data_IF_921158860593
#
_entry.id   IF_921158860593
#
_cell.length_a   1.000
_cell.length_b   1.000
_cell.length_c   1.000
_cell.angle_alpha   90.00
_cell.angle_beta   90.00
_cell.angle_gamma   90.00
#
_symmetry.space_group_name_H-M   'P 1'
#
loop_
_entity.id
_entity.type
_entity.pdbx_description
1 polymer ?
#
# COMPACT_ATOMS: atom_id res chain seq x y z
N UNK A 1 -2.37 8.62 25.43
CA UNK A 1 -3.34 9.07 24.92
C UNK A 1 -3.94 8.60 24.12
N UNK A 2 -5.54 8.71 23.57
CA UNK A 2 -6.26 7.62 22.64
C UNK A 2 -6.51 8.22 21.50
N UNK A 3 -5.83 7.44 20.00
CA UNK A 3 -6.62 7.74 18.96
C UNK A 3 -7.62 6.98 18.78
N UNK A 4 -8.15 7.56 17.66
CA UNK A 4 -9.95 7.51 17.10
C UNK A 4 -9.60 6.86 15.49
N UNK A 5 -9.53 5.70 15.60
CA UNK A 5 -9.55 5.04 14.32
C UNK A 5 -11.03 4.32 13.73
N UNK A 6 -10.85 4.63 12.31
CA UNK A 6 -11.93 3.87 11.59
C UNK A 6 -11.68 2.73 11.13
N UNK A 7 -12.03 1.87 11.24
CA UNK A 7 -11.56 0.08 10.95
C UNK A 7 -12.71 -0.23 9.89
N UNK A 8 -12.64 -0.87 8.46
CA UNK A 8 -13.32 -1.60 7.71
C UNK A 8 -12.90 -2.53 6.81
N UNK A 9 -13.20 -4.00 7.79
CA UNK A 9 -12.52 -5.16 7.85
C UNK A 9 -12.93 -5.85 5.92
N UNK A 10 -13.61 -5.08 5.39
CA UNK A 10 -14.07 -5.38 3.79
C UNK A 10 -14.78 -6.72 3.65
N UNK A 11 -13.76 -7.60 2.75
CA UNK A 11 -14.33 -8.95 2.65
C UNK A 11 -13.28 -9.53 2.45
N UNK A 12 -13.51 -10.93 2.36
CA UNK A 12 -12.92 -12.12 2.49
C UNK A 12 -11.65 -12.34 3.77
N UNK A 13 -10.71 -12.09 3.46
CA UNK A 13 -9.34 -12.50 4.17
C UNK A 13 -9.60 -11.30 5.50
N UNK A 14 -9.85 -9.84 5.00
CA UNK A 14 -9.92 -8.83 5.63
C UNK A 14 -10.41 -8.84 6.86
N UNK A 15 -11.32 -9.71 6.84
CA UNK A 15 -12.19 -9.87 8.27
C UNK A 15 -11.44 -11.10 9.05
N UNK A 16 -10.39 -11.48 8.50
CA UNK A 16 -9.59 -12.57 9.18
C UNK A 16 -8.51 -11.54 9.64
N UNK A 17 -7.45 -10.89 8.92
CA UNK A 17 -6.07 -10.38 9.24
C UNK A 17 -6.04 -9.19 10.38
N UNK A 18 -7.55 -8.69 9.47
CA UNK A 18 -7.68 -7.26 10.56
C UNK A 18 -7.82 -7.47 12.07
N UNK A 19 -8.41 -8.26 12.70
CA UNK A 19 -8.08 -8.61 13.63
C UNK A 19 -7.20 -8.80 14.43
N UNK A 20 -6.22 -9.31 14.13
CA UNK A 20 -4.45 -9.48 14.44
C UNK A 20 -3.65 -8.17 14.40
N UNK A 21 -3.99 -7.63 13.25
CA UNK A 21 -3.43 -6.22 13.08
C UNK A 21 -4.20 -5.57 14.64
N UNK A 22 -5.04 -5.62 14.80
CA UNK A 22 -5.82 -4.59 15.89
C UNK A 22 -4.63 -5.03 17.26
N UNK A 23 -4.78 -6.90 17.31
CA UNK A 23 -4.21 -7.26 18.09
C UNK A 23 -2.92 -6.74 18.70
N UNK A 24 -2.20 -6.92 18.00
CA UNK A 24 -0.60 -6.31 17.84
C UNK A 24 -0.58 -4.61 18.09
N UNK A 25 -1.11 -4.62 17.45
CA UNK A 25 -1.45 -2.84 17.98
C UNK A 25 -1.98 -2.14 19.28
N UNK A 26 -3.00 -2.93 19.53
CA UNK A 26 -2.97 -2.76 21.05
C UNK A 26 -2.38 -2.93 22.24
N UNK A 27 -1.31 -4.25 21.42
CA UNK A 27 -0.02 -4.79 22.34
C UNK A 27 0.95 -3.51 22.56
N UNK A 28 1.06 -3.21 21.45
CA UNK A 28 2.14 -2.03 21.41
C UNK A 28 1.46 -0.44 22.39
N UNK A 29 0.06 -0.50 21.82
CA UNK A 29 -0.08 0.84 22.97
C UNK A 29 -0.19 0.59 24.15
N UNK A 30 -0.60 -0.76 25.01
CA UNK A 30 0.05 -0.87 26.50
C UNK A 30 1.44 -1.00 27.03
N UNK A 31 2.51 -1.12 25.82
CA UNK A 31 3.72 -1.29 26.21
C UNK A 31 4.27 0.62 25.81
N UNK A 32 3.66 1.01 25.21
CA UNK A 32 4.43 2.28 25.05
C UNK A 32 3.19 3.49 25.20
N UNK A 33 2.13 3.13 26.16
CA UNK A 33 1.67 4.32 26.83
C UNK A 33 0.40 4.83 26.07
N UNK A 34 -0.25 4.16 25.20
CA UNK A 34 -1.12 5.11 24.47
C UNK A 34 -2.36 3.87 24.10
N UNK A 35 -3.13 4.70 24.03
CA UNK A 35 -4.69 3.36 23.43
C UNK A 35 -5.73 3.31 22.17
N UNK A 36 -6.04 2.47 21.46
CA UNK A 36 -6.93 2.84 20.43
C UNK A 36 -8.99 3.26 21.01
N UNK A 37 -9.34 3.90 20.29
CA UNK A 37 -10.86 3.84 20.25
C UNK A 37 -11.05 3.57 18.80
N UNK A 38 -11.10 1.85 18.62
CA UNK A 38 -11.93 1.51 17.43
C UNK A 38 -13.55 1.69 17.01
N UNK A 39 -13.69 2.20 15.85
CA UNK A 39 -14.82 2.12 15.15
C UNK A 39 -15.18 1.56 14.22
N UNK A 40 -15.72 0.87 13.55
CA UNK A 40 -16.11 -0.22 12.59
C UNK A 40 -16.91 -0.03 12.06
N UNK A 41 -17.18 -0.54 10.53
CA UNK A 41 -17.92 0.08 9.37
C UNK A 41 -17.67 -0.97 8.83
N UNK A 42 -19.24 -1.38 8.33
CA UNK A 42 -19.51 -3.11 7.69
C UNK A 42 -19.19 -2.59 6.03
N UNK A 43 -18.27 -1.27 5.61
CA UNK A 43 -18.41 -1.32 4.12
C UNK A 43 -17.38 -2.38 3.49
N UNK A 44 -18.17 -3.09 2.68
CA UNK A 44 -18.03 -3.67 1.79
C UNK A 44 -18.51 -4.21 0.58
N UNK A 45 -18.08 -5.40 -0.83
CA UNK A 45 -18.72 -5.81 -1.53
C UNK A 45 -19.71 -6.59 -0.92
N UNK A 46 -19.45 -7.32 0.06
CA UNK A 46 -21.05 -7.89 0.36
C UNK A 46 -22.18 -7.03 0.75
N UNK A 47 -22.00 -5.85 1.44
CA UNK A 47 -22.67 -4.78 1.43
C UNK A 47 -23.38 -4.41 0.06
N UNK A 48 -22.34 -4.22 -0.75
CA UNK A 48 -22.95 -3.68 -2.31
C UNK A 48 -23.95 -4.55 -2.46
N UNK A 49 -23.81 -5.85 -2.57
CA UNK A 49 -24.60 -7.04 -2.87
C UNK A 49 -26.02 -7.15 -2.13
N UNK A 50 -25.87 -6.60 -1.09
CA UNK A 50 -27.48 -6.24 -0.57
C UNK A 50 -28.38 -4.60 -0.47
N UNK A 51 -27.16 -3.81 -0.82
CA UNK A 51 -27.80 -2.44 -0.14
C UNK A 51 -27.36 -1.18 -2.12
N UNK A 52 -27.04 -2.03 -3.07
CA UNK A 52 -26.27 -1.59 -4.04
C UNK A 52 -25.27 0.01 -3.64
N UNK A 53 -24.51 -0.33 -2.46
CA UNK A 53 -23.86 0.84 -2.19
C UNK A 53 -22.64 -0.03 -1.51
N UNK A 54 -21.42 0.63 -1.52
CA UNK A 54 -20.03 0.42 -1.27
C UNK A 54 -20.06 0.60 0.68
N UNK A 55 -20.37 2.09 0.56
CA UNK A 55 -20.38 2.70 1.48
C UNK A 55 -21.66 3.83 1.73
N UNK A 56 -22.29 4.40 2.47
CA UNK A 56 -23.55 5.48 2.63
C UNK A 56 -22.81 6.88 1.66
N UNK A 57 -23.94 7.67 1.24
CA UNK A 57 -23.72 8.72 0.73
C UNK A 57 -22.80 9.67 1.27
N UNK A 58 -23.04 9.58 2.90
CA UNK A 58 -22.40 10.58 3.89
C UNK A 58 -20.91 9.74 4.16
N UNK A 59 -20.64 8.97 3.28
CA UNK A 59 -19.47 7.93 4.22
C UNK A 59 -18.48 8.68 4.85
N UNK A 60 -18.06 9.72 3.51
CA UNK A 60 -16.37 10.23 3.77
C UNK A 60 -16.85 11.68 5.49
N UNK A 61 -18.01 11.94 5.49
CA UNK A 61 -18.31 12.87 6.39
C UNK A 61 -18.05 11.73 7.80
N UNK A 62 -18.75 10.84 7.81
CA UNK A 62 -18.66 9.57 8.89
C UNK A 62 -17.22 9.47 9.09
N UNK A 63 -16.48 9.13 8.19
CA UNK A 63 -14.72 8.80 8.57
C UNK A 63 -13.81 9.97 8.87
N UNK A 64 -14.27 11.62 8.35
CA UNK A 64 -13.97 12.94 8.80
C UNK A 64 -13.07 12.93 10.24
N UNK A 65 -14.08 12.41 11.26
CA UNK A 65 -14.01 12.77 12.42
C UNK A 65 -12.70 12.06 13.12
N UNK A 66 -12.13 10.77 12.51
CA UNK A 66 -10.91 9.92 12.48
C UNK A 66 -9.47 10.51 12.36
N UNK A 67 -8.94 9.81 12.97
CA UNK A 67 -7.16 10.33 13.05
C UNK A 67 -5.91 9.44 11.61
N UNK A 68 -6.91 8.47 11.67
CA UNK A 68 -6.79 7.13 10.40
C UNK A 68 -7.59 6.33 10.17
N UNK A 69 -7.74 5.64 8.90
CA UNK A 69 -7.96 4.48 8.68
C UNK A 69 -7.65 3.35 9.02
N UNK A 70 -8.17 1.95 9.01
CA UNK A 70 -7.44 0.96 8.83
C UNK A 70 -8.21 -0.24 8.29
N UNK A 71 -7.80 -0.44 6.99
CA UNK A 71 -8.61 -0.99 6.24
C UNK A 71 -8.73 -2.51 6.07
N UNK A 72 -8.96 -3.69 5.83
CA UNK A 72 -8.27 -4.97 5.96
C UNK A 72 -7.85 -5.49 4.30
N UNK A 73 -9.53 -5.58 3.40
CA UNK A 73 -9.27 -5.73 2.58
C UNK A 73 -10.80 -5.93 1.25
N UNK A 74 -11.17 -5.41 0.12
CA UNK A 74 -11.96 -5.34 -0.60
C UNK A 74 -11.74 -6.32 -1.87
N UNK A 75 -13.12 -7.03 -2.74
CA UNK A 75 -13.15 -7.86 -3.26
C UNK A 75 -14.08 -9.32 -3.05
N UNK A 76 -15.43 -9.38 -4.08
CA UNK A 76 -16.17 -10.64 -3.21
C UNK A 76 -16.49 -11.08 -4.66
N UNK A 77 -16.65 -12.29 -5.00
CA UNK A 77 -17.32 -13.04 -6.10
C UNK A 77 -18.23 -12.40 -6.30
N UNK A 78 -19.05 -12.22 -7.82
CA UNK A 78 -20.00 -11.52 -8.02
C UNK A 78 -20.03 -10.34 -8.15
N UNK A 79 -19.26 -9.39 -7.31
CA UNK A 79 -19.35 -8.26 -7.33
C UNK A 79 -18.40 -7.73 -8.41
N UNK A 80 -18.01 -6.63 -9.86
CA UNK A 80 -17.05 -6.31 -10.97
C UNK A 80 -16.01 -4.94 -9.24
N UNK A 81 -14.77 -6.00 -9.92
CA UNK A 81 -13.83 -4.93 -9.74
C UNK A 81 -13.62 -3.27 -9.39
N UNK A 82 -14.30 -3.20 -10.24
CA UNK A 82 -14.27 -1.82 -10.42
C UNK A 82 -15.20 -1.18 -9.67
N UNK A 83 -16.01 -1.95 -9.20
CA UNK A 83 -17.29 -1.38 -7.80
C UNK A 83 -16.33 -1.40 -6.89
N UNK A 84 -15.71 -2.00 -6.42
CA UNK A 84 -14.97 -1.95 -4.80
C UNK A 84 -13.74 -0.76 -4.87
N UNK A 85 -13.45 -0.82 -6.06
CA UNK A 85 -12.31 0.59 -6.60
C UNK A 85 -13.05 1.98 -6.55
N UNK A 86 -14.03 1.58 -6.86
CA UNK A 86 -15.08 3.23 -7.33
C UNK A 86 -15.57 3.85 -6.21
N UNK A 87 -16.15 2.40 -5.65
CA UNK A 87 -17.30 2.65 -4.78
C UNK A 87 -16.82 3.20 -3.34
N UNK A 88 -15.52 2.57 -3.37
CA UNK A 88 -15.42 2.60 -1.98
C UNK A 88 -13.58 3.79 -1.82
N UNK A 89 -12.77 2.40 -2.37
CA UNK A 89 -11.22 3.19 -1.88
C UNK A 89 -10.87 4.63 -3.04
N UNK A 90 -11.12 4.56 -3.95
CA UNK A 90 -10.81 5.98 -4.70
C UNK A 90 -11.68 7.35 -4.05
N UNK A 91 -13.15 7.17 -3.55
CA UNK A 91 -13.65 8.22 -2.87
C UNK A 91 -13.15 8.44 -1.89
N UNK A 92 -12.25 7.72 -0.97
CA UNK A 92 -11.62 8.07 0.64
C UNK A 92 -10.80 8.36 -0.07
N UNK A 93 -9.67 7.74 -0.95
CA UNK A 93 -8.06 8.09 -1.31
C UNK A 93 -8.32 10.03 -1.91
N UNK A 94 -9.12 10.22 -2.70
CA UNK A 94 -9.60 11.47 -3.56
C UNK A 94 -10.45 12.31 -2.45
N UNK A 95 -10.91 12.10 -1.88
CA UNK A 95 -11.93 13.10 -0.73
C UNK A 95 -11.09 13.35 0.29
N UNK A 96 -10.36 12.35 0.70
CA UNK A 96 -9.24 13.12 2.04
C UNK A 96 -7.60 13.11 1.78
N UNK A 97 -7.60 13.69 0.14
CA UNK A 97 -6.15 13.71 -0.17
C UNK A 97 -5.19 13.00 -0.20
N UNK A 98 -5.91 11.59 -0.14
CA UNK A 98 -4.20 11.03 0.43
C UNK A 98 -3.96 10.53 -0.77
N UNK A 99 -3.03 11.39 -1.23
CA UNK A 99 -2.24 11.45 -2.58
C UNK A 99 -1.32 10.68 -3.16
N UNK A 100 -0.04 10.04 -1.78
CA UNK A 100 0.84 9.26 -1.61
C UNK A 100 0.04 8.08 -1.31
N UNK A 101 0.28 6.84 -2.05
CA UNK A 101 0.66 5.99 -2.06
C UNK A 101 1.91 4.79 -1.27
N UNK A 102 2.18 4.73 -0.78
CA UNK A 102 3.49 4.36 0.18
C UNK A 102 3.71 2.92 0.23
N UNK A 103 4.36 2.10 -0.75
CA UNK A 103 4.54 0.66 -0.56
C UNK A 103 5.85 0.65 0.04
N UNK A 104 6.05 -0.14 1.06
CA UNK A 104 7.64 -0.40 1.29
C UNK A 104 7.68 -2.29 0.99
N UNK A 105 8.55 -2.39 0.50
CA UNK A 105 9.28 -3.41 -0.02
C UNK A 105 10.84 -4.03 0.70
N UNK A 106 10.28 -5.17 1.62
CA UNK A 106 11.98 -5.57 2.05
C UNK A 106 11.78 -6.80 2.39
N UNK A 107 12.90 -7.65 1.64
CA UNK A 107 13.40 -9.07 2.18
C UNK A 107 13.43 -9.59 3.52
N UNK A 108 12.73 -10.11 4.24
CA UNK A 108 12.27 -9.77 5.90
C UNK A 108 14.22 -11.73 6.15
N UNK A 109 14.42 -11.05 6.94
CA UNK A 109 15.23 -12.01 7.72
C UNK A 109 14.16 -13.48 8.06
N UNK A 110 14.78 -14.56 7.24
CA UNK A 110 14.14 -15.63 7.45
C UNK A 110 13.34 -15.73 6.59
N UNK A 111 12.50 -15.39 5.57
CA UNK A 111 12.18 -15.15 3.98
C UNK A 111 13.24 -15.84 3.24
N UNK A 112 12.38 -16.16 2.35
CA UNK A 112 13.40 -17.19 1.12
C UNK A 112 12.89 -16.03 0.04
N UNK A 113 13.77 -15.26 -0.54
CA UNK A 113 13.25 -14.67 -2.19
C UNK A 113 13.21 -15.54 -3.35
N UNK A 114 12.50 -15.52 -4.11
CA UNK A 114 12.34 -16.19 -5.26
C UNK A 114 13.92 -16.33 -5.91
N UNK A 115 14.37 -15.10 -6.03
CA UNK A 115 15.29 -14.96 -6.74
C UNK A 115 16.62 -15.27 -6.18
N UNK A 116 16.86 -16.37 -6.90
CA UNK A 116 18.74 -16.74 -6.66
C UNK A 116 19.93 -16.44 -5.85
N UNK A 117 20.19 -16.45 -4.99
CA UNK A 117 21.53 -15.41 -4.73
C UNK A 117 21.66 -14.57 -3.45
N UNK A 118 20.08 -13.74 -3.59
CA UNK A 118 19.50 -12.65 -3.09
C UNK A 118 19.12 -12.52 -1.56
N UNK A 119 19.73 -11.84 -0.62
CA UNK A 119 19.29 -11.91 0.96
C UNK A 119 18.54 -10.70 1.24
N UNK A 120 18.93 -10.52 2.30
CA UNK A 120 17.98 -9.06 3.31
C UNK A 120 18.67 -7.87 2.77
N UNK A 121 20.07 -7.55 2.34
CA UNK A 121 20.82 -6.70 2.39
C UNK A 121 20.65 -5.98 0.29
N UNK A 122 19.77 -6.81 -0.23
CA UNK A 122 19.54 -6.80 -1.80
C UNK A 122 18.09 -6.16 -2.11
N UNK A 123 17.05 -6.32 -0.91
CA UNK A 123 15.45 -5.96 -0.99
C UNK A 123 15.78 -5.17 -0.19
N UNK A 124 15.51 -3.62 0.12
CA UNK A 124 15.11 -2.65 0.78
C UNK A 124 14.43 -1.25 -0.33
N UNK A 125 13.82 -1.64 -0.65
CA UNK A 125 12.87 -0.28 -1.40
C UNK A 125 11.92 0.56 -0.92
N UNK A 126 11.44 1.32 -1.37
CA UNK A 126 10.22 1.65 -1.21
C UNK A 126 9.40 2.25 -2.21
N UNK A 127 8.40 1.71 -2.42
CA UNK A 127 7.55 2.62 -3.63
C UNK A 127 6.90 3.95 -3.03
N UNK A 128 6.91 5.00 -3.75
CA UNK A 128 6.06 5.64 -3.94
C UNK A 128 5.19 6.30 -4.98
N UNK A 129 3.84 5.66 -4.92
CA UNK A 129 3.13 5.83 -6.16
C UNK A 129 2.45 7.05 -5.93
N UNK A 130 1.98 7.78 -6.93
CA UNK A 130 1.04 8.67 -6.83
C UNK A 130 -0.74 8.01 -7.41
N UNK A 131 -0.76 8.96 -6.33
CA UNK A 131 -2.81 7.90 -5.72
C UNK A 131 -4.11 9.00 -5.96
N UNK A 132 -3.94 9.94 -6.87
CA UNK A 132 -5.23 10.65 -7.04
C UNK A 132 -5.28 11.19 -8.64
N UNK A 133 -4.05 11.28 -9.30
CA UNK A 133 -4.58 11.20 -10.95
C UNK A 133 -3.42 9.96 -11.55
N UNK A 134 -3.39 10.43 -12.41
CA UNK A 134 -2.47 9.66 -13.43
C UNK A 134 -3.56 8.50 -14.82
N UNK A 135 -3.33 7.55 -14.61
CA UNK A 135 -3.74 6.54 -15.75
C UNK A 135 -5.30 6.18 -14.88
N UNK A 136 -5.43 6.46 -13.70
CA UNK A 136 -6.56 6.49 -13.12
C UNK A 136 -8.10 7.16 -12.99
N UNK A 137 -8.13 7.61 -13.88
CA UNK A 137 -8.72 9.08 -14.35
C UNK A 137 -9.79 8.45 -14.74
N UNK A 138 -11.39 9.47 -13.85
CA UNK A 138 -12.56 9.19 -14.43
C UNK A 138 -13.17 10.10 -15.80
N UNK A 139 -11.95 10.74 -16.60
CA UNK A 139 -12.04 10.53 -18.01
C UNK A 139 -11.70 10.35 -18.79
N UNK A 140 -13.18 9.82 -19.21
CA UNK A 140 -13.25 8.68 -20.99
C UNK A 140 -14.29 8.63 -20.81
N UNK A 141 -14.45 7.43 -22.11
CA UNK A 141 -16.22 6.72 -22.02
C UNK A 141 -15.99 6.08 -23.50
N UNK A 142 -17.21 4.66 -24.18
CA UNK A 142 -17.46 4.57 -24.71
C UNK A 142 -18.49 4.75 -25.73
N UNK A 143 -17.84 4.93 -27.33
CA UNK A 143 -19.02 5.41 -28.64
C UNK A 143 -19.28 4.15 -29.06
N UNK A 144 -20.59 4.14 -29.86
CA UNK A 144 -20.85 2.96 -30.61
C UNK A 144 -20.82 1.73 -30.04
N UNK A 145 -21.65 1.39 -28.98
CA UNK A 145 -21.16 -0.15 -28.07
C UNK A 145 -22.26 -0.78 -28.59
N UNK A 146 -21.78 -2.11 -28.68
CA UNK A 146 -22.30 -2.75 -29.65
C UNK A 146 -22.05 -3.17 -31.23
N UNK A 147 -21.55 -2.52 -31.51
CA UNK A 147 -21.45 -2.27 -32.74
C UNK A 147 -20.27 -2.64 -33.20
N UNK A 148 -19.42 -2.71 -34.62
CA UNK A 148 -18.33 -3.00 -34.96
C UNK A 148 -17.33 -1.86 -35.10
N UNK A 149 -18.01 -0.48 -34.73
CA UNK A 149 -17.32 0.25 -34.84
C UNK A 149 -17.33 1.11 -33.27
N UNK A 150 -17.56 -0.24 -32.12
CA UNK A 150 -17.17 0.52 -30.94
C UNK A 150 -15.74 0.71 -30.49
N UNK A 151 -15.27 1.96 -30.24
CA UNK A 151 -13.84 2.52 -29.10
C UNK A 151 -14.59 3.08 -27.81
N UNK A 152 -13.33 2.43 -27.39
CA UNK A 152 -13.56 3.40 -25.70
C UNK A 152 -12.07 4.29 -25.76
N UNK A 153 -12.26 5.54 -24.90
CA UNK A 153 -10.96 6.24 -24.58
C UNK A 153 -10.93 6.11 -23.28
N UNK A 154 -9.73 5.95 -22.55
CA UNK A 154 -9.61 6.78 -21.31
C UNK A 154 -8.18 7.37 -20.73
N UNK A 155 -8.45 8.64 -20.46
CA UNK A 155 -7.57 9.78 -20.33
C UNK A 155 -6.45 9.36 -19.30
N UNK A 156 -5.18 9.48 -19.11
CA UNK A 156 -4.32 9.93 -18.13
C UNK A 156 -4.31 11.47 -18.04
N UNK A 157 -4.12 11.89 -16.86
CA UNK A 157 -4.23 12.94 -15.91
C UNK A 157 -3.11 13.39 -15.38
N UNK A 158 -2.16 14.47 -16.00
CA UNK A 158 -0.79 14.98 -14.87
C UNK A 158 -0.68 16.15 -14.42
N UNK A 159 -0.80 16.33 -13.73
CA UNK A 159 -0.98 17.67 -13.13
C UNK A 159 0.17 18.27 -12.98
N UNK A 160 0.75 19.69 -12.60
CA UNK A 160 2.02 20.27 -11.72
C UNK A 160 2.14 19.96 -10.28
N UNK A 161 0.52 20.11 -9.75
CA UNK A 161 0.37 19.84 -8.32
C UNK A 161 0.87 19.02 -8.07
N UNK A 162 -0.15 17.02 -8.74
CA UNK A 162 0.26 15.93 -8.55
C UNK A 162 1.34 15.59 -8.90
N UNK A 163 2.12 15.86 -9.67
CA UNK A 163 3.56 15.58 -10.54
C UNK A 163 4.40 16.02 -8.86
N UNK A 164 4.29 17.12 -8.91
CA UNK A 164 5.27 18.06 -7.96
C UNK A 164 5.30 17.78 -6.29
N UNK A 165 4.24 17.51 -5.86
CA UNK A 165 3.78 16.56 -4.41
C UNK A 165 4.19 15.22 -4.20
N UNK A 166 3.78 14.39 -5.17
CA UNK A 166 4.40 13.01 -4.96
C UNK A 166 6.39 12.90 -5.25
N UNK A 167 6.34 13.76 -6.04
CA UNK A 167 8.11 13.90 -6.35
C UNK A 167 8.64 14.45 -4.82
N UNK A 168 8.56 15.67 -4.78
CA UNK A 168 8.42 16.24 -3.03
C UNK A 168 8.95 14.97 -2.08
N UNK A 169 7.50 14.33 -1.99
CA UNK A 169 7.52 13.66 -1.20
C UNK A 169 8.57 12.40 -1.02
N UNK A 170 8.71 11.89 -1.72
CA UNK A 170 9.69 10.83 -2.51
C UNK A 170 11.65 11.34 -2.21
N UNK A 171 11.64 12.52 -3.00
CA UNK A 171 12.93 13.22 -2.41
C UNK A 171 12.95 13.24 -0.37
N UNK A 172 11.95 13.86 -0.08
CA UNK A 172 11.81 14.17 2.15
C UNK A 172 11.71 12.67 1.90
N UNK A 173 11.69 11.59 1.70
CA UNK A 173 11.68 10.03 2.11
C UNK A 173 13.24 9.70 2.22
N UNK A 174 13.90 9.83 0.38
CA UNK A 174 15.12 9.47 0.27
C UNK A 174 16.04 10.74 1.31
N UNK A 175 15.72 11.26 1.58
CA UNK A 175 16.44 11.96 2.65
C UNK A 175 17.03 11.83 4.11
N UNK A 176 15.49 10.57 4.22
CA UNK A 176 15.41 10.01 6.08
C UNK A 176 16.16 8.89 5.59
N UNK A 177 16.91 8.06 4.43
CA UNK A 177 17.02 7.18 4.19
C UNK A 177 18.69 6.60 3.95
N UNK A 178 19.34 6.01 3.85
CA UNK A 178 20.89 5.56 4.54
C UNK A 178 21.35 6.12 2.30
N UNK A 179 21.19 5.77 1.72
CA UNK A 179 21.40 5.73 0.46
C UNK A 179 20.90 6.91 -0.10
N UNK A 180 19.97 7.21 0.30
CA UNK A 180 19.64 8.85 -0.68
C UNK A 180 19.37 8.73 -2.16
N UNK A 181 18.91 7.86 -2.56
CA UNK A 181 18.31 7.60 -3.87
C UNK A 181 16.87 7.79 -4.33
N UNK A 182 16.72 8.66 -5.59
CA UNK A 182 15.36 8.04 -5.89
C UNK A 182 15.54 8.03 -7.67
N UNK A 183 15.37 7.28 -7.76
CA UNK A 183 14.40 6.54 -8.94
C UNK A 183 13.45 6.67 -9.33
N UNK A 184 13.36 7.17 -10.66
CA UNK A 184 11.69 8.01 -11.61
C UNK A 184 11.50 6.81 -12.48
N UNK A 185 10.42 6.23 -12.64
CA UNK A 185 9.37 5.48 -13.45
C UNK A 185 8.80 6.31 -14.34
N UNK A 186 9.44 5.72 -15.68
CA UNK A 186 8.67 6.86 -16.46
C UNK A 186 8.63 6.02 -18.19
N UNK A 187 8.03 6.19 -19.08
CA UNK A 187 7.90 5.66 -20.41
C UNK A 187 7.48 6.82 -21.62
N UNK A 188 8.55 8.04 -21.66
CA UNK A 188 8.78 8.89 -22.37
C UNK A 188 9.44 8.83 -23.57
N UNK A 189 9.62 7.89 -23.92
CA UNK A 189 9.81 7.28 -25.25
C UNK A 189 8.53 6.60 -26.21
N UNK A 190 7.15 6.44 -25.26
CA UNK A 190 6.35 5.67 -26.04
C UNK A 190 4.93 6.57 -25.94
N UNK A 191 5.02 7.32 -24.70
CA UNK A 191 4.28 8.24 -23.77
C UNK A 191 4.46 9.65 -24.26
N UNK A 192 4.46 10.46 -25.73
CA UNK A 192 5.45 11.48 -25.50
C UNK A 192 4.63 12.72 -25.36
N UNK A 193 3.36 12.62 -24.76
CA UNK A 193 3.06 14.46 -23.66
C UNK A 193 3.21 14.21 -22.40
N UNK A 194 2.44 13.18 -21.49
CA UNK A 194 2.03 12.90 -20.28
C UNK A 194 3.88 12.36 -19.46
N UNK A 195 4.18 11.79 -20.05
CA UNK A 195 5.67 11.10 -19.44
C UNK A 195 6.92 12.36 -19.25
N UNK A 196 7.08 12.81 -20.93
CA UNK A 196 7.96 13.95 -21.08
C UNK A 196 7.72 15.08 -19.31
N UNK A 197 6.53 15.08 -19.32
CA UNK A 197 5.72 16.16 -18.87
C UNK A 197 6.37 15.44 -17.37
N UNK A 198 6.19 14.37 -16.89
CA UNK A 198 6.86 13.86 -15.73
C UNK A 198 7.98 13.72 -15.52
N UNK A 199 9.13 13.39 -16.46
CA UNK A 199 10.60 13.56 -16.66
C UNK A 199 11.01 14.75 -15.84
N UNK A 200 10.31 16.22 -17.03
CA UNK A 200 10.87 17.54 -17.05
C UNK A 200 10.23 17.76 -14.83
N UNK A 201 8.92 17.53 -14.18
CA UNK A 201 8.87 18.09 -12.98
C UNK A 201 10.02 17.22 -11.74
N UNK A 202 10.71 15.56 -12.74
CA UNK A 202 11.35 14.83 -11.67
C UNK A 202 12.37 15.76 -11.07
N UNK A 203 12.95 16.25 -12.87
CA UNK A 203 14.20 16.80 -13.17
C UNK A 203 14.13 18.32 -12.26
N UNK A 204 13.08 18.73 -12.55
CA UNK A 204 12.99 20.03 -11.59
C UNK A 204 12.90 19.92 -10.29
N UNK A 205 12.47 19.07 -9.54
CA UNK A 205 12.24 18.40 -7.88
C UNK A 205 13.72 17.90 -7.77
N UNK A 206 14.37 17.36 -8.43
CA UNK A 206 15.64 16.98 -8.26
C UNK A 206 16.33 18.05 -7.74
N UNK A 207 16.61 19.28 -8.42
CA UNK A 207 17.40 20.49 -8.17
C UNK A 207 17.11 21.37 -6.56
N UNK A 208 16.09 20.81 -6.38
CA UNK A 208 15.57 21.86 -4.71
C UNK A 208 16.44 20.44 -3.64
N UNK A 209 17.07 19.00 -3.97
CA UNK A 209 18.03 18.11 -2.99
C UNK A 209 19.13 17.65 -3.42
N UNK A 210 19.92 18.01 -3.75
CA UNK A 210 21.46 18.31 -4.07
C UNK A 210 21.90 17.46 -3.15
N UNK A 211 21.63 16.40 -2.40
CA UNK A 211 22.05 16.25 -1.43
C UNK A 211 21.62 14.51 -2.12
N UNK A 212 20.66 14.02 -2.71
CA UNK A 212 19.58 12.89 -3.40
C UNK A 212 20.78 12.46 -4.64
N UNK A 213 20.74 11.52 -5.12
CA UNK A 213 20.76 10.67 -6.38
C UNK A 213 20.07 10.52 -6.97
N UNK A 214 19.48 9.90 -8.00
CA UNK A 214 18.61 10.25 -9.38
C UNK A 214 19.42 9.12 -10.03
N UNK A 215 18.01 8.36 -10.81
CA UNK A 215 18.16 7.56 -11.80
C UNK A 215 17.02 7.44 -12.06
N UNK A 216 16.48 7.28 -13.60
CA UNK A 216 15.80 7.36 -14.46
C UNK A 216 15.36 5.96 -15.12
N UNK A 217 14.70 5.11 -15.22
CA UNK A 217 14.18 3.90 -16.38
C UNK A 217 12.86 3.97 -16.50
N UNK A 218 12.77 3.59 -17.90
CA UNK A 218 11.18 3.21 -19.06
C UNK A 218 10.84 1.98 -18.02
N UNK A 219 9.76 2.18 -17.65
CA UNK A 219 8.95 1.21 -16.81
C UNK A 219 9.61 -0.59 -17.20
N UNK A 220 9.37 -0.90 -18.19
CA UNK A 220 9.73 -2.17 -18.80
C UNK A 220 10.75 -2.52 -18.20
N UNK A 221 12.31 -2.15 -18.52
CA UNK A 221 13.51 -2.18 -18.15
C UNK A 221 13.40 -1.87 -16.53
N UNK A 222 12.28 -1.25 -16.03
CA UNK A 222 12.92 -0.77 -14.54
C UNK A 222 12.07 -2.09 -13.89
N UNK A 223 11.00 -2.55 -14.63
CA UNK A 223 10.74 -3.74 -13.63
C UNK A 223 11.46 -4.99 -14.36
N UNK A 224 12.38 -5.22 -15.15
CA UNK A 224 13.52 -5.97 -14.97
C UNK A 224 14.67 -5.70 -14.65
N UNK A 225 14.86 -4.69 -14.18
CA UNK A 225 16.28 -4.42 -13.43
C UNK A 225 15.27 -4.97 -11.64
N UNK A 226 14.14 -4.39 -11.21
CA UNK A 226 13.59 -4.96 -10.45
C UNK A 226 13.92 -6.36 -9.88
N UNK A 227 13.87 -7.37 -10.89
CA UNK A 227 14.26 -8.42 -10.59
C UNK A 227 15.72 -9.20 -10.90
N UNK A 228 16.19 -8.45 -11.94
CA UNK A 228 17.95 -8.88 -11.78
C UNK A 228 18.55 -7.52 -11.15
N UNK A 229 18.43 -6.52 -10.86
CA UNK A 229 19.24 -5.91 -9.80
C UNK A 229 18.73 -4.82 -8.63
N UNK A 230 17.36 -5.95 -7.66
CA UNK A 230 16.72 -5.33 -6.99
C UNK A 230 17.33 -4.31 -5.65
N UNK A 231 19.04 -4.58 -5.72
CA UNK A 231 19.68 -3.94 -4.86
C UNK A 231 19.86 -2.27 -4.87
N UNK A 232 20.02 -2.11 -6.51
CA UNK A 232 20.19 -0.13 -7.56
C UNK A 232 18.90 0.19 -6.69
N UNK A 233 17.96 0.17 -6.05
CA UNK A 233 17.06 0.50 -5.87
C UNK A 233 17.15 0.96 -4.20
N UNK A 234 16.18 2.06 -4.30
CA UNK A 234 16.18 3.00 -2.27
C UNK A 234 14.50 3.07 -2.59
N UNK A 235 14.32 4.74 -3.15
CA UNK A 235 12.95 4.99 -3.04
C UNK A 235 12.63 5.38 -4.72
N UNK A 236 11.64 4.29 -4.90
CA UNK A 236 10.82 4.71 -6.44
C UNK A 236 9.42 5.30 -6.49
N UNK A 237 10.04 6.66 -6.95
CA UNK A 237 8.63 7.29 -7.63
C UNK A 237 8.24 7.13 -9.18
N UNK A 238 6.77 6.78 -8.74
CA UNK A 238 6.21 6.30 -10.09
C UNK A 238 4.21 6.98 -10.00
N UNK A 239 4.14 6.91 -11.16
CA UNK A 239 2.78 7.30 -11.22
C UNK A 239 1.99 6.16 -10.38
N UNK A 240 0.67 6.55 -11.22
CA UNK A 240 -0.46 5.58 -10.56
C UNK A 240 -0.25 4.37 -10.89
N UNK A 241 -0.49 4.09 -12.17
CA UNK A 241 -0.50 2.80 -12.93
C UNK A 241 0.99 2.16 -12.81
N UNK A 242 2.08 2.92 -12.92
CA UNK A 242 3.03 1.94 -12.82
C UNK A 242 3.55 1.51 -11.19
N UNK A 243 3.42 2.55 -10.30
CA UNK A 243 3.41 2.47 -9.16
C UNK A 243 2.75 1.11 -8.69
N UNK A 244 1.60 0.92 -9.26
CA UNK A 244 0.29 -0.02 -8.78
C UNK A 244 1.31 -1.33 -9.28
N UNK A 245 1.99 -1.59 -10.52
CA UNK A 245 2.39 -2.69 -11.32
C UNK A 245 3.97 -2.98 -10.74
N UNK A 246 4.42 -1.63 -10.02
CA UNK A 246 5.79 -2.24 -9.42
C UNK A 246 5.66 -2.48 -7.78
N UNK A 247 4.49 -2.51 -7.16
CA UNK A 247 4.32 -2.44 -5.92
C UNK A 247 4.02 -3.73 -5.72
N UNK A 248 3.39 -4.49 -6.39
CA UNK A 248 2.87 -6.06 -7.02
C UNK A 248 3.92 -7.30 -7.20
N UNK A 249 5.14 -6.43 -7.71
CA UNK A 249 6.43 -7.06 -8.48
C UNK A 249 7.32 -7.12 -7.01
N UNK A 250 7.37 -6.10 -6.69
CA UNK A 250 8.20 -5.87 -5.05
C UNK A 250 7.82 -6.81 -4.39
N UNK A 251 7.08 -7.25 -3.74
CA UNK A 251 6.54 -8.14 -2.58
C UNK A 251 6.45 -9.61 -3.02
N UNK A 252 6.33 -9.84 -4.80
CA UNK A 252 6.94 -10.66 -5.27
C UNK A 252 8.22 -11.64 -5.46
N UNK A 253 9.17 -10.46 -5.48
CA UNK A 253 10.42 -10.92 -5.27
C UNK A 253 11.21 -10.52 -3.84
N UNK A 254 10.26 -10.11 -2.98
CA UNK A 254 10.63 -10.32 -1.70
C UNK A 254 10.30 -11.39 -0.93
N UNK A 255 9.56 -12.44 -1.64
CA UNK A 255 8.92 -13.35 -1.17
C UNK A 255 7.60 -13.54 -0.79
N UNK A 256 6.67 -13.19 -0.94
CA UNK A 256 4.93 -12.76 -0.51
C UNK A 256 4.07 -11.79 -0.44
N UNK A 257 3.45 -11.44 -1.46
CA UNK A 257 2.69 -10.38 -0.78
C UNK A 257 1.93 -10.29 0.13
N UNK A 258 1.76 -11.39 0.79
CA UNK A 258 1.34 -11.39 2.49
C UNK A 258 1.90 -10.75 3.59
N UNK A 259 3.22 -10.38 2.94
CA UNK A 259 4.11 -9.34 3.70
C UNK A 259 3.83 -8.09 2.92
N UNK A 260 3.20 -7.78 2.32
CA UNK A 260 3.10 -6.18 1.85
C UNK A 260 2.22 -5.40 2.40
N UNK A 261 2.75 -4.59 2.95
CA UNK A 261 1.70 -3.33 3.63
C UNK A 261 1.90 -1.84 2.92
N UNK A 262 0.80 -1.17 3.36
CA UNK A 262 0.68 -0.20 2.24
C UNK A 262 0.03 1.01 3.21
N UNK A 263 0.29 2.28 2.83
CA UNK A 263 -0.31 3.70 3.29
C UNK A 263 -0.76 4.04 1.97
N UNK A 264 -2.69 5.00 2.54
CA UNK A 264 -2.34 5.49 1.31
C UNK A 264 -2.97 7.16 2.02
N UNK A 265 -1.47 8.13 2.07
CA UNK A 265 -1.27 9.26 2.97
C UNK A 265 -1.52 10.18 2.37
N UNK A 266 -2.39 11.18 3.45
CA UNK A 266 -2.33 12.81 3.06
C UNK A 266 -1.38 13.17 4.14
N UNK A 267 -0.08 13.91 3.61
CA UNK A 267 1.27 13.99 4.12
C UNK A 267 0.78 15.33 5.31
N UNK A 268 -0.06 16.26 4.35
CA UNK A 268 -0.33 17.47 5.39
C UNK A 268 -1.03 16.79 6.95
N UNK A 269 -1.79 15.93 6.85
CA UNK A 269 -2.66 15.42 7.90
C UNK A 269 -3.96 16.42 8.09
N UNK A 270 -4.23 17.12 6.76
CA UNK A 270 -5.51 17.54 6.96
C UNK A 270 -6.91 16.90 7.22
N UNK A 271 -6.94 15.53 6.93
CA UNK A 271 -7.40 14.22 6.48
C UNK A 271 -7.30 13.35 7.06
N UNK A 272 -8.01 12.15 7.35
CA UNK A 272 -7.47 10.81 7.70
C UNK A 272 -6.58 10.36 7.02
N UNK A 273 -5.40 9.39 6.63
CA UNK A 273 -4.54 8.69 5.94
C UNK A 273 -4.86 7.22 5.99
N UNK A 274 -5.13 6.22 5.27
CA UNK A 274 -5.94 4.90 5.40
C UNK A 274 -4.71 4.04 4.83
N UNK A 275 -4.87 2.72 5.72
CA UNK A 275 -3.80 1.96 6.08
C UNK A 275 -4.24 0.50 5.32
N UNK A 276 -3.85 0.05 4.69
CA UNK A 276 -4.47 -1.22 3.92
C UNK A 276 -3.10 -1.96 3.73
N UNK A 277 -3.26 -3.32 3.54
CA UNK A 277 -2.14 -4.10 2.86
C UNK A 277 -2.32 -4.46 1.72
N UNK A 278 -1.37 -4.23 0.96
CA UNK A 278 -1.65 -4.71 -0.36
C UNK A 278 -2.44 -5.98 -1.37
N UNK A 279 -2.38 -6.97 -0.51
CA UNK A 279 -3.05 -8.18 -0.79
C UNK A 279 -4.58 -7.85 -0.88
N UNK A 280 -4.92 -8.26 -1.58
CA UNK A 280 -6.84 -8.63 -1.86
C UNK A 280 -7.40 -9.19 -0.64
N UNK A 281 -8.97 -9.39 -1.08
CA UNK A 281 -9.75 -10.24 -0.31
C UNK A 281 -9.23 -11.69 -0.15
N UNK A 282 -8.65 -12.36 -1.30
CA UNK A 282 -8.05 -13.56 -1.39
C UNK A 282 -9.92 -14.85 -1.15
N UNK A 283 -10.60 -14.74 -2.09
CA UNK A 283 -11.51 -15.46 -1.71
C UNK A 283 -11.37 -17.11 -1.65
N UNK A 284 -10.61 -17.36 -1.81
CA UNK A 284 -10.55 -19.13 -2.09
C UNK A 284 -10.11 -19.38 -0.72
N UNK A 285 -9.35 -18.81 -0.01
CA UNK A 285 -8.89 -18.79 1.28
C UNK A 285 -9.82 -18.35 2.41
N UNK A 286 -10.59 -16.98 1.91
CA UNK A 286 -11.38 -16.62 3.17
C UNK A 286 -12.46 -17.74 4.19
N UNK A 287 -12.22 -17.89 5.26
CA UNK A 287 -13.21 -18.14 6.13
C UNK A 287 -12.47 -19.56 6.88
N UNK A 288 -11.10 -20.19 5.72
CA UNK A 288 -10.50 -20.94 6.45
C UNK A 288 -9.51 -20.38 7.73
N UNK A 289 -9.30 -19.32 8.20
CA UNK A 289 -8.26 -19.37 9.43
C UNK A 289 -6.69 -19.59 8.49
N UNK A 290 -6.32 -19.16 7.79
CA UNK A 290 -5.01 -19.37 7.21
C UNK A 290 -4.06 -18.35 6.57
N UNK A 291 -4.94 -17.21 5.91
CA UNK A 291 -4.04 -16.12 5.62
C UNK A 291 -3.17 -15.44 6.42
N UNK A 292 -2.41 -14.77 5.65
CA UNK A 292 -0.91 -14.37 6.55
C UNK A 292 -1.16 -13.18 6.78
N UNK A 293 -1.14 -12.69 8.16
CA UNK A 293 -1.56 -11.27 8.74
C UNK A 293 -0.78 -10.39 8.87
N UNK A 294 0.54 -11.02 8.74
CA UNK A 294 1.67 -10.50 8.97
C UNK A 294 1.85 -8.55 8.05
N UNK A 295 1.05 -8.65 7.03
CA UNK A 295 1.07 -7.51 6.13
C UNK A 295 0.23 -6.41 6.71
N UNK A 296 -1.14 -7.03 7.17
CA UNK A 296 -2.07 -5.64 8.02
C UNK A 296 -1.66 -5.50 8.88
N UNK A 297 -0.61 -6.80 10.21
CA UNK A 297 -0.03 -6.47 11.00
C UNK A 297 1.16 -5.00 10.67
N UNK A 298 1.83 -5.19 9.75
CA UNK A 298 2.87 -4.04 9.18
C UNK A 298 1.98 -3.33 8.82
N UNK A 299 1.13 -3.25 8.35
CA UNK A 299 0.58 -2.31 7.60
C UNK A 299 -0.25 -0.59 8.52
N UNK A 300 -0.19 -1.71 10.30
CA UNK A 300 -1.12 -0.93 11.34
C UNK A 300 1.09 -0.73 11.48
N UNK A 301 1.49 -0.37 12.06
CA UNK A 301 3.31 0.26 12.42
C UNK A 301 3.56 1.09 11.08
N UNK A 302 2.70 1.13 9.74
CA UNK A 302 2.88 2.35 9.25
C UNK A 302 1.98 3.48 9.65
N UNK A 303 0.49 2.55 10.20
CA UNK A 303 -0.32 3.71 10.98
C UNK A 303 0.45 4.09 12.42
N UNK A 304 0.88 3.51 13.15
CA UNK A 304 1.42 4.24 14.31
C UNK A 304 2.95 5.24 14.06
N UNK A 305 3.73 4.61 12.70
CA UNK A 305 4.74 5.99 12.43
C UNK A 305 3.56 6.90 12.36
N UNK A 306 2.60 7.21 11.26
CA UNK A 306 2.51 8.04 10.72
C UNK A 306 1.45 8.90 12.03
N UNK A 307 1.07 8.29 13.04
CA UNK A 307 0.74 9.13 14.57
C UNK A 307 1.53 9.63 15.17
N UNK A 308 2.69 9.27 14.69
CA UNK A 308 3.73 9.52 15.46
C UNK A 308 4.57 8.88 16.63
N UNK A 309 4.19 7.51 16.77
CA UNK A 309 4.49 6.21 17.55
C UNK A 309 5.96 6.08 16.60
N UNK A 310 6.84 6.09 16.49
CA UNK A 310 7.60 5.48 15.40
C UNK A 310 8.44 4.52 15.87
N UNK A 311 8.51 4.75 17.74
CA UNK A 311 9.42 3.55 18.52
C UNK A 311 8.30 2.47 18.73
N UNK A 312 7.16 2.69 18.66
CA UNK A 312 6.53 1.28 18.87
C UNK A 312 6.01 0.57 17.19
N UNK A 313 6.20 1.78 16.46
CA UNK A 313 6.13 1.01 15.06
C UNK A 313 7.38 0.39 14.61
N UNK A 314 8.81 0.51 15.19
CA UNK A 314 9.74 -0.39 15.02
C UNK A 314 9.78 -1.28 15.66
N UNK A 315 9.44 -1.37 16.88
CA UNK A 315 9.07 -2.77 17.61
C UNK A 315 8.11 -3.53 17.25
N UNK A 316 7.00 -2.95 16.71
CA UNK A 316 6.21 -4.04 15.72
C UNK A 316 6.89 -4.91 14.72
N UNK A 317 7.66 -3.99 13.97
CA UNK A 317 8.10 -4.80 12.79
C UNK A 317 9.67 -5.49 13.35
N UNK A 318 10.07 -5.04 14.42
CA UNK A 318 10.73 -6.16 14.68
C UNK A 318 10.67 -7.66 15.10
N UNK A 319 9.52 -7.34 15.85
CA UNK A 319 8.53 -8.64 16.22
C UNK A 319 8.14 -9.39 15.09
N UNK A 320 7.62 -8.58 13.80
CA UNK A 320 7.64 -9.28 12.84
C UNK A 320 8.74 -10.17 12.40
N UNK A 321 9.70 -9.08 12.07
CA UNK A 321 10.81 -10.39 11.55
C UNK A 321 11.34 -11.26 12.71
N UNK A 322 11.50 -11.24 14.08
CA UNK A 322 11.63 -12.22 14.77
C UNK A 322 10.41 -13.32 14.74
N UNK A 323 9.06 -13.62 14.62
CA UNK A 323 8.34 -14.92 14.26
C UNK A 323 9.41 -15.21 13.03
N UNK A 324 9.62 -14.21 12.20
CA UNK A 324 9.63 -15.02 10.54
C UNK A 324 11.02 -15.93 10.57
N UNK A 325 12.32 -15.20 11.31
CA UNK A 325 13.06 -15.46 11.65
C UNK A 325 13.73 -16.41 12.13
N UNK A 326 13.18 -17.04 13.43
CA UNK A 326 12.33 -18.05 14.46
C UNK A 326 12.45 -19.26 13.62
N UNK A 327 11.42 -19.00 12.38
CA UNK A 327 10.68 -19.86 11.43
C UNK A 327 9.56 -21.10 12.20
N UNK A 328 9.08 -20.48 13.63
CA UNK A 328 8.52 -21.67 14.20
C UNK A 328 6.50 -21.17 14.18
N UNK A 329 6.36 -20.17 13.78
CA UNK A 329 4.97 -19.96 13.79
C UNK A 329 5.00 -19.23 12.33
N UNK A 330 4.98 -19.97 11.18
CA UNK A 330 4.99 -19.20 9.65
C UNK A 330 3.49 -19.64 9.29
N UNK A 331 3.11 -18.84 8.36
CA UNK A 331 1.91 -19.07 7.65
C UNK A 331 2.23 -19.49 6.41
N UNK A 332 0.94 -20.20 5.72
CA UNK A 332 1.03 -21.25 4.30
C UNK A 332 2.35 -20.81 3.42
N UNK A 333 2.04 -19.35 3.29
CA UNK A 333 2.67 -18.56 2.06
C UNK A 333 4.22 -18.63 2.44
N UNK A 334 4.42 -18.38 3.73
CA UNK A 334 5.90 -19.04 4.10
C UNK A 334 6.34 -20.17 4.04
N UNK A 335 5.90 -21.34 3.63
CA UNK A 335 6.17 -22.61 4.02
C UNK A 335 5.77 -23.28 4.99
N UNK A 336 5.31 -22.16 6.45
CA UNK A 336 4.43 -23.06 7.84
C UNK A 336 2.86 -23.80 7.37
N UNK A 337 2.77 -23.99 8.66
CA UNK A 337 1.41 -24.47 9.16
C UNK A 337 0.39 -23.68 9.85
N UNK A 338 0.88 -22.66 10.21
CA UNK A 338 0.11 -21.65 11.14
C UNK A 338 -0.87 -20.99 11.09
N UNK A 339 -1.88 -20.82 11.73
CA UNK A 339 -3.20 -20.22 11.35
C UNK A 339 -3.04 -18.71 11.38
N UNK A 340 -3.51 -17.81 10.91
CA UNK A 340 -3.94 -16.54 11.23
C UNK A 340 -3.47 -16.15 12.61
N UNK A 341 -4.23 -16.44 13.47
CA UNK A 341 -4.38 -16.16 15.06
C UNK A 341 -3.51 -16.66 15.37
N UNK A 342 -3.04 -17.52 15.39
CA UNK A 342 -1.49 -18.12 15.84
C UNK A 342 0.15 -17.37 16.08
N UNK A 343 -0.18 -16.79 13.93
CA UNK A 343 0.91 -15.58 13.65
C UNK A 343 0.77 -14.54 14.03
N UNK A 344 -0.24 -13.93 14.33
CA UNK A 344 -0.58 -12.70 15.18
C UNK A 344 -0.62 -12.57 16.41
N UNK A 345 -0.57 -13.75 17.52
CA UNK A 345 -0.61 -14.44 18.58
C UNK A 345 1.24 -14.10 19.16
N UNK A 346 1.67 -14.98 18.44
CA UNK A 346 2.96 -14.89 17.97
C UNK A 346 3.57 -13.66 18.44
N UNK A 347 3.24 -12.87 17.07
CA UNK A 347 4.02 -11.19 16.75
C UNK A 347 3.43 -10.97 18.32
N UNK A 348 2.36 -10.47 18.66
CA UNK A 348 1.58 -9.54 19.72
C UNK A 348 2.84 -10.06 21.52
N UNK A 349 2.86 -11.28 21.40
CA UNK A 349 3.57 -12.17 22.55
C UNK A 349 5.16 -11.65 22.61
N UNK A 350 5.53 -10.99 21.58
CA UNK A 350 7.09 -9.97 21.54
C UNK A 350 6.76 -8.81 21.88
N UNK A 351 5.90 -8.50 21.42
CA UNK A 351 5.97 -6.55 21.97
C UNK A 351 6.00 -6.17 23.24
#
# INVERSE_FOLDING_TARGET
>A
MRHRIAVIPGDGIGKEVLPEGMRVLDAAGRRFGFAFEWTTFDWSCERYATTGRMMPEDGLDRLRPFESIFLGAVGFPGVPDHVSLWGLLIPIRRGFRQYINLRPVRLLKGVRSPLAGRGPADIDMVIVRENNEGEYSEIGGRLYRGTPEELAVQQAIFTRRGCDRVMRYAFELAMTRPRRHVTSATKSNGIIHSMPYWDERFAATAKDYPGVTTAQYHIDILAAHFVQHPDWFDVVVASNLFGDILSDLGPAIAGSIGLAPGGNINPEKEYPSMFEPVHGSAPDIAGKGIANPIAQIWTGAMMLEHLGHAEAARAVVAAIERVVEEGKTLARDLGGRATTTEVGQAIAALI
#
